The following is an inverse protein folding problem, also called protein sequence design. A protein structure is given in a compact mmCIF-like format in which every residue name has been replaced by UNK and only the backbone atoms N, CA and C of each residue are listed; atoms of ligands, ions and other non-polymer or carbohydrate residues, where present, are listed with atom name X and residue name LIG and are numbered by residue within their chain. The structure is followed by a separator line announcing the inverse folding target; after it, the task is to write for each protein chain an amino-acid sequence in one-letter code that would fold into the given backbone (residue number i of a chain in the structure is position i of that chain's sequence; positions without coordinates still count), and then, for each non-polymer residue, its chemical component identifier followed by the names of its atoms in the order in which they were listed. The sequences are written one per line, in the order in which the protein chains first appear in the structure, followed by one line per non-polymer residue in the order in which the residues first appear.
data_IF_110779998380
#
_entry.id   IF_110779998380
#
_cell.length_a   1.000
_cell.length_b   1.000
_cell.length_c   1.000
_cell.angle_alpha   90.00
_cell.angle_beta   90.00
_cell.angle_gamma   90.00
#
_symmetry.space_group_name_H-M   'P 1'
#
loop_
_entity.id
_entity.type
_entity.pdbx_description
1 polymer ?
#
# COMPACT_ATOMS: atom_id res chain seq x y z
N UNK A 1 -10.63 6.58 1.75
CA UNK A 1 -10.93 6.07 3.01
C UNK A 1 -9.84 5.72 4.29
N UNK A 2 -8.50 5.24 4.21
CA UNK A 2 -7.49 5.27 4.97
C UNK A 2 -7.89 6.50 6.15
N UNK A 3 -7.89 7.65 5.37
CA UNK A 3 -7.82 9.06 6.46
C UNK A 3 -9.22 8.93 7.47
N UNK A 4 -10.21 8.55 6.43
CA UNK A 4 -11.34 8.36 7.12
C UNK A 4 -11.45 7.87 8.35
N UNK A 5 -10.77 6.32 8.07
CA UNK A 5 -10.61 5.02 9.64
C UNK A 5 -9.59 6.10 10.21
N UNK A 6 -8.64 6.86 10.25
CA UNK A 6 -7.69 6.84 10.89
C UNK A 6 -8.31 8.09 11.87
N UNK A 7 -9.13 8.80 11.20
CA UNK A 7 -9.60 10.38 11.44
C UNK A 7 -11.47 9.74 12.51
N UNK A 8 -11.58 8.72 12.22
CA UNK A 8 -12.53 7.78 13.31
C UNK A 8 -11.85 7.73 14.39
N UNK A 9 -10.64 7.12 14.41
CA UNK A 9 -10.09 6.73 15.70
C UNK A 9 -9.80 7.96 16.66
N UNK A 10 -9.24 9.00 15.71
CA UNK A 10 -8.70 9.90 16.46
C UNK A 10 -9.55 10.89 17.12
N UNK A 11 -10.83 11.24 16.36
CA UNK A 11 -12.21 11.72 16.58
C UNK A 11 -12.95 10.66 17.63
N UNK A 12 -12.91 9.70 17.99
CA UNK A 12 -14.17 8.55 17.99
C UNK A 12 -15.23 9.05 18.06
N UNK A 13 -15.28 9.77 16.49
CA UNK A 13 -16.51 9.69 15.67
C UNK A 13 -16.61 8.76 14.74
N UNK A 14 -17.84 7.38 15.07
CA UNK A 14 -17.93 6.21 14.41
C UNK A 14 -18.77 6.78 12.95
N UNK A 15 -18.90 7.90 12.46
CA UNK A 15 -19.40 8.31 11.20
C UNK A 15 -18.63 8.45 10.56
N UNK A 16 -17.12 8.58 10.56
CA UNK A 16 -16.11 8.55 9.49
C UNK A 16 -15.86 7.19 9.29
N UNK A 17 -16.10 6.32 10.50
CA UNK A 17 -16.04 4.79 9.92
C UNK A 17 -17.00 4.31 8.94
N UNK A 18 -18.18 4.66 9.04
CA UNK A 18 -19.06 4.15 8.73
C UNK A 18 -19.15 4.82 7.15
N UNK A 19 -18.79 5.84 7.12
CA UNK A 19 -18.53 6.42 5.40
C UNK A 19 -17.17 6.05 4.79
N UNK A 20 -16.10 5.67 5.16
CA UNK A 20 -15.30 4.24 5.34
C UNK A 20 -15.88 3.25 4.45
N UNK A 21 -16.68 2.86 5.34
CA UNK A 21 -17.07 1.54 4.60
C UNK A 21 -18.18 1.42 3.73
N UNK A 22 -18.74 3.05 3.31
CA UNK A 22 -19.42 3.51 2.06
C UNK A 22 -18.47 3.22 0.85
N UNK A 23 -17.51 3.93 1.25
CA UNK A 23 -16.36 4.32 -0.05
C UNK A 23 -15.52 2.86 -0.03
N UNK A 24 -15.81 1.80 1.00
CA UNK A 24 -15.14 0.63 0.14
C UNK A 24 -15.98 -0.59 -0.62
N UNK A 25 -17.16 -0.01 -0.08
CA UNK A 25 -18.25 -0.75 -0.96
C UNK A 25 -18.05 -0.47 -2.03
N UNK A 26 -18.23 0.84 -2.53
CA UNK A 26 -18.16 1.91 -3.95
C UNK A 26 -17.11 1.18 -5.01
N UNK A 27 -15.51 1.01 -4.16
CA UNK A 27 -14.39 0.73 -4.93
C UNK A 27 -14.81 -0.77 -5.35
N UNK A 28 -15.52 -1.27 -4.21
CA UNK A 28 -15.44 -3.26 -4.97
C UNK A 28 -16.28 -3.19 -6.10
N UNK A 29 -17.15 -2.35 -5.88
CA UNK A 29 -18.43 -2.29 -7.19
C UNK A 29 -17.48 -1.92 -8.44
N UNK A 30 -16.48 -0.81 -7.80
CA UNK A 30 -15.97 -0.71 -9.64
C UNK A 30 -15.08 -1.23 -9.94
N UNK A 31 -14.31 -2.50 -9.17
CA UNK A 31 -13.07 -3.29 -9.58
C UNK A 31 -13.66 -3.85 -10.73
N UNK A 32 -13.21 -4.20 -11.93
CA UNK A 32 -13.56 -4.65 -13.19
C UNK A 32 -12.27 -5.13 -13.78
N UNK A 33 -12.61 -6.47 -14.55
CA UNK A 33 -11.55 -7.16 -15.46
C UNK A 33 -10.45 -6.29 -16.43
N UNK A 34 -10.48 -5.20 -16.26
CA UNK A 34 -9.62 -3.73 -16.95
C UNK A 34 -9.25 -3.35 -16.14
N UNK A 35 -9.15 -3.01 -14.87
CA UNK A 35 -8.69 -2.53 -13.69
C UNK A 35 -6.66 -2.84 -14.44
N UNK A 36 -6.15 -1.98 -14.29
CA UNK A 36 -4.94 -1.85 -14.16
C UNK A 36 -4.17 -2.81 -13.11
N UNK A 37 -3.22 -3.23 -12.95
CA UNK A 37 -2.53 -4.03 -11.58
C UNK A 37 -1.74 -3.24 -11.37
N UNK A 38 -1.34 -1.90 -11.77
CA UNK A 38 -0.60 -0.83 -10.87
C UNK A 38 -0.67 -0.75 -9.53
N UNK A 39 0.50 0.17 -8.73
CA UNK A 39 -0.03 0.69 -7.67
C UNK A 39 -0.78 2.21 -6.87
N UNK A 40 -0.42 3.30 -8.18
CA UNK A 40 -0.96 4.17 -7.71
C UNK A 40 -2.35 4.51 -8.07
N UNK A 41 -2.38 3.59 -9.47
CA UNK A 41 -4.62 3.83 -9.81
C UNK A 41 -5.35 2.35 -9.74
N UNK A 42 -4.73 1.34 -9.50
CA UNK A 42 -4.59 0.12 -9.75
C UNK A 42 -4.92 -0.80 -8.94
N UNK A 43 -5.24 -2.52 -8.54
CA UNK A 43 -5.70 -3.32 -8.10
C UNK A 43 -4.79 -3.21 -7.14
N UNK A 44 -3.14 -3.47 -6.96
CA UNK A 44 -2.23 -3.04 -6.25
C UNK A 44 -2.10 -2.16 -4.63
N UNK A 45 -2.20 -1.02 -5.47
CA UNK A 45 -3.16 -0.03 -4.34
C UNK A 45 -4.51 -0.05 -3.63
N UNK A 46 -5.39 -0.59 -4.11
CA UNK A 46 -6.44 -1.47 -3.99
C UNK A 46 -6.30 -2.51 -2.83
N UNK A 47 -5.34 -3.05 -3.26
CA UNK A 47 -5.40 -4.59 -2.40
C UNK A 47 -4.30 -4.18 -1.33
N UNK A 48 -3.36 -3.50 -1.01
CA UNK A 48 -2.55 -2.85 0.01
C UNK A 48 -3.70 -2.02 0.81
N UNK A 49 -3.94 -1.37 0.06
CA UNK A 49 -4.96 -0.16 1.43
C UNK A 49 -6.01 -1.36 2.04
N UNK A 50 -6.80 -2.17 1.34
CA UNK A 50 -7.68 -3.57 2.09
C UNK A 50 -6.64 -4.16 2.94
N UNK A 51 -5.39 -4.59 2.57
CA UNK A 51 -4.43 -5.62 3.72
C UNK A 51 -4.12 -4.16 4.88
N UNK A 52 -4.07 -3.04 4.70
CA UNK A 52 -3.31 -2.54 5.39
C UNK A 52 -4.62 -2.06 6.55
N UNK A 53 -5.98 -1.69 5.83
CA UNK A 53 -7.02 -1.82 7.04
C UNK A 53 -7.47 -3.10 7.63
N UNK A 54 -7.30 -4.33 7.07
CA UNK A 54 -7.62 -5.42 8.21
C UNK A 54 -6.17 -5.58 9.15
N UNK A 55 -5.14 -5.69 8.62
CA UNK A 55 -3.56 -5.67 9.27
C UNK A 55 -4.28 -4.52 10.56
N UNK A 56 -4.54 -3.51 10.28
CA UNK A 56 -4.61 -2.61 11.75
C UNK A 56 -6.17 -2.73 12.38
N UNK A 57 -6.98 -3.63 12.28
CA UNK A 57 -8.10 -3.91 12.78
C UNK A 57 -8.92 -3.03 13.03
N UNK A 58 -9.03 -2.19 11.42
CA UNK A 58 -10.26 -1.32 11.33
C UNK A 58 -11.25 -1.73 10.65
N UNK A 59 -10.70 -3.47 9.73
CA UNK A 59 -12.01 -4.08 9.52
C UNK A 59 -11.20 -6.04 9.87
N UNK A 60 -12.93 -6.76 10.03
CA UNK A 60 -12.69 -7.49 10.59
C UNK A 60 -12.82 -8.68 9.75
N UNK A 61 -11.70 -9.66 8.56
CA UNK A 61 -11.56 -9.96 7.02
C UNK A 61 -10.21 -10.89 7.69
N UNK A 62 -10.91 -12.12 7.06
CA UNK A 62 -9.69 -12.54 6.35
C UNK A 62 -8.62 -12.13 5.36
N UNK A 63 -7.52 -11.49 4.83
CA UNK A 63 -6.86 -10.75 3.73
C UNK A 63 -6.74 -12.03 2.88
N UNK A 64 -6.63 -13.36 3.54
CA UNK A 64 -6.06 -14.33 2.43
C UNK A 64 -7.90 -14.95 1.28
N UNK A 65 -9.01 -14.60 1.98
CA UNK A 65 -10.18 -14.98 1.64
C UNK A 65 -10.49 -13.29 0.40
N UNK A 66 -10.39 -12.69 1.07
CA UNK A 66 -10.67 -10.68 0.44
C UNK A 66 -10.01 -10.65 -0.91
N UNK A 67 -8.40 -11.06 -0.31
CA UNK A 67 -7.44 -10.59 -1.45
C UNK A 67 -7.24 -11.55 -2.72
N UNK A 68 -8.01 -12.87 -2.55
CA UNK A 68 -7.48 -13.88 -3.08
C UNK A 68 -7.29 -13.67 -4.66
N UNK A 69 -8.37 -13.28 -5.21
CA UNK A 69 -9.08 -13.15 -6.21
C UNK A 69 -7.97 -11.69 -7.14
N UNK A 70 -7.75 -10.67 -6.20
CA UNK A 70 -7.06 -9.19 -6.58
C UNK A 70 -5.36 -9.91 -6.64
N UNK A 71 -5.02 -10.83 -5.67
CA UNK A 71 -4.04 -11.60 -5.79
C UNK A 71 -3.14 -12.11 -7.47
N UNK A 72 -4.45 -13.63 -7.24
CA UNK A 72 -3.95 -13.67 -8.98
C UNK A 72 -3.91 -12.90 -9.90
N UNK A 73 -4.96 -11.47 -10.00
CA UNK A 73 -4.94 -10.68 -11.08
C UNK A 73 -3.48 -10.16 -11.12
N UNK A 74 -2.53 -9.49 -9.87
CA UNK A 74 -1.84 -8.71 -10.00
C UNK A 74 -0.55 -9.73 -9.95
N UNK A 75 -0.60 -10.53 -9.22
CA UNK A 75 0.49 -11.46 -10.09
C UNK A 75 0.59 -12.23 -11.32
N UNK A 76 -0.18 -11.95 -12.39
CA UNK A 76 -0.25 -12.00 -13.92
C UNK A 76 0.94 -11.37 -14.57
N UNK A 77 0.73 -10.34 -14.02
CA UNK A 77 1.87 -9.05 -13.98
C UNK A 77 3.39 -9.67 -14.69
N UNK A 78 3.76 -10.11 -15.44
CA UNK A 78 5.28 -10.39 -15.55
C UNK A 78 6.36 -9.63 -15.14
N UNK A 79 6.73 -9.61 -14.20
CA UNK A 79 7.62 -8.70 -13.55
C UNK A 79 9.04 -8.73 -14.59
N UNK A 80 9.16 -9.13 -15.15
CA UNK A 80 10.65 -9.69 -15.56
C UNK A 80 10.94 -8.23 -17.22
N UNK A 81 9.22 -7.83 -17.53
CA UNK A 81 8.82 -7.25 -18.81
C UNK A 81 8.60 -5.78 -18.07
N UNK A 82 8.63 -5.57 -16.87
CA UNK A 82 8.23 -3.99 -16.50
C UNK A 82 9.84 -3.00 -16.01
N UNK A 83 9.62 -2.29 -16.50
CA UNK A 83 10.80 -1.11 -16.74
C UNK A 83 10.61 -0.14 -16.15
N UNK A 84 9.28 -0.14 -16.05
CA UNK A 84 9.18 1.33 -15.13
C UNK A 84 9.56 0.95 -13.23
N UNK A 85 10.11 1.74 -12.61
CA UNK A 85 10.70 1.64 -11.62
C UNK A 85 9.68 2.45 -10.19
N UNK A 86 9.00 3.60 -10.77
CA UNK A 86 8.22 3.82 -10.18
C UNK A 86 7.10 3.08 -9.07
N UNK A 87 6.57 4.09 -7.82
CA UNK A 87 6.35 3.26 -6.84
C UNK A 87 4.87 3.14 -8.07
N UNK A 88 4.25 4.42 -8.35
CA UNK A 88 2.67 4.56 -9.12
C UNK A 88 2.65 3.16 -9.99
N UNK A 89 3.54 3.21 -10.92
CA UNK A 89 3.54 2.21 -12.33
C UNK A 89 4.13 1.42 -12.41
N UNK A 90 5.26 1.26 -11.40
CA UNK A 90 6.87 0.26 -11.66
C UNK A 90 6.65 -1.00 -10.36
N UNK A 91 7.87 -1.45 -11.07
CA UNK A 91 8.27 -2.39 -10.05
C UNK A 91 8.37 -1.90 -7.96
N UNK A 92 8.62 -1.04 -7.86
CA UNK A 92 8.47 -0.17 -6.34
C UNK A 92 6.84 -0.57 -6.14
N UNK A 93 6.33 -0.53 -6.74
CA UNK A 93 4.37 -0.47 -6.18
C UNK A 93 4.33 -1.64 -6.00
N UNK A 94 4.80 -2.72 -6.99
CA UNK A 94 4.35 -3.77 -6.93
C UNK A 94 5.25 -4.20 -5.54
N UNK A 95 6.40 -4.18 -5.17
CA UNK A 95 7.08 -4.68 -3.99
C UNK A 95 6.43 -4.46 -2.83
N UNK A 96 6.05 -3.33 -2.80
CA UNK A 96 5.23 -2.87 -1.72
C UNK A 96 4.30 -3.32 -1.24
N UNK A 97 3.48 -3.90 -2.60
CA UNK A 97 2.55 -4.46 -2.41
C UNK A 97 2.90 -5.96 -1.96
N UNK A 98 3.41 -6.46 -2.37
CA UNK A 98 4.21 -8.12 -1.98
C UNK A 98 4.23 -8.14 -0.83
N UNK A 99 5.25 -7.09 -0.35
CA UNK A 99 5.68 -7.15 1.23
C UNK A 99 4.94 -7.22 2.14
N UNK A 100 3.43 -5.94 1.92
CA UNK A 100 2.12 -6.11 2.54
C UNK A 100 1.74 -7.32 3.07
N UNK A 101 1.60 -8.11 2.18
CA UNK A 101 1.15 -9.46 1.52
C UNK A 101 1.37 -10.67 2.40
N UNK A 102 3.10 -11.03 2.00
CA UNK A 102 4.23 -11.52 2.83
C UNK A 102 4.88 -11.48 3.83
N UNK A 103 5.17 -10.18 4.31
CA UNK A 103 6.55 -10.33 5.23
C UNK A 103 5.21 -10.51 6.90
N UNK A 104 5.82 -11.22 7.62
CA UNK A 104 5.35 -11.08 9.44
C UNK A 104 3.93 -13.04 9.43
N UNK A 105 3.95 -13.24 8.06
CA UNK A 105 2.94 -14.50 8.41
C UNK A 105 3.48 -15.89 7.17
N UNK A 106 2.89 -16.48 7.49
CA UNK A 106 2.74 -17.42 6.14
C UNK A 106 2.10 -16.75 5.02
N UNK A 107 2.23 -17.39 3.54
CA UNK A 107 1.73 -17.00 2.30
C UNK A 107 1.97 -17.74 1.30
N UNK A 108 0.71 -17.71 0.86
CA UNK A 108 0.18 -18.70 -0.56
C UNK A 108 1.98 -18.89 -1.74
N UNK A 109 1.87 -19.99 -1.79
CA UNK A 109 2.76 -20.65 -2.82
C UNK A 109 3.18 -19.98 -4.08
N UNK A 110 1.63 -19.07 -4.47
CA UNK A 110 1.97 -18.49 -5.70
C UNK A 110 2.71 -16.98 -5.57
N UNK A 111 2.81 -16.65 -4.34
CA UNK A 111 4.02 -15.45 -4.27
C UNK A 111 5.46 -16.22 -4.39
N UNK A 112 5.68 -17.07 -4.02
CA UNK A 112 7.08 -17.83 -4.03
C UNK A 112 8.37 -17.22 -4.53
N UNK A 113 7.71 -17.69 -6.19
CA UNK A 113 7.96 -17.92 -7.55
C UNK A 113 8.51 -16.83 -8.20
N UNK A 114 7.32 -15.74 -7.76
CA UNK A 114 6.99 -13.92 -8.23
C UNK A 114 8.06 -13.30 -7.22
N UNK A 115 8.30 -13.35 -6.10
CA UNK A 115 9.30 -12.26 -5.13
C UNK A 115 10.60 -12.71 -5.83
N UNK A 116 11.19 -14.30 -6.25
CA UNK A 116 12.39 -14.56 -7.02
C UNK A 116 12.68 -13.55 -7.93
N UNK A 117 11.72 -13.48 -9.27
CA UNK A 117 11.40 -12.64 -10.63
C UNK A 117 11.56 -11.69 -10.09
N UNK A 118 11.07 -10.64 -8.89
CA UNK A 118 10.44 -9.50 -8.31
C UNK A 118 11.82 -9.28 -8.31
N UNK A 119 12.38 -10.13 -6.85
CA UNK A 119 14.00 -9.31 -6.63
C UNK A 119 14.82 -9.48 -7.99
N UNK A 120 14.99 -9.93 -8.74
CA UNK A 120 16.14 -10.68 -9.92
C UNK A 120 15.63 -9.28 -10.05
N UNK A 121 14.53 -8.95 -10.88
CA UNK A 121 14.41 -7.99 -11.78
C UNK A 121 14.52 -6.71 -11.18
N UNK A 122 14.25 -5.97 -9.89
CA UNK A 122 15.01 -4.55 -8.98
C UNK A 122 16.56 -4.92 -9.30
N UNK A 123 17.19 -5.84 -8.72
CA UNK A 123 18.48 -5.82 -9.12
C UNK A 123 19.18 -5.96 -10.08
N UNK A 124 18.68 -6.26 -11.29
CA UNK A 124 19.16 -6.36 -12.44
C UNK A 124 19.25 -4.67 -13.30
N UNK A 125 18.14 -3.76 -12.55
CA UNK A 125 18.00 -2.36 -13.16
C UNK A 125 18.33 -1.70 -12.20
N UNK A 126 19.15 -1.92 -11.32
CA UNK A 126 19.22 -0.65 -9.85
C UNK A 126 19.49 0.53 -10.52
N UNK A 127 18.83 1.58 -10.86
CA UNK A 127 19.49 2.66 -10.01
C UNK A 127 19.46 3.18 -8.46
N UNK A 128 21.16 3.48 -8.70
CA UNK A 128 21.58 3.53 -7.03
C UNK A 128 20.67 3.93 -5.91
N UNK A 129 19.59 3.86 -5.72
CA UNK A 129 18.41 4.04 -4.88
C UNK A 129 18.06 3.13 -3.60
N UNK A 130 18.14 3.80 -2.33
CA UNK A 130 18.58 3.11 -1.31
C UNK A 130 17.31 2.28 -0.91
N UNK A 131 16.34 3.29 -1.48
CA UNK A 131 15.19 2.40 -0.95
C UNK A 131 14.72 1.04 -1.93
N UNK A 132 14.96 1.64 -2.83
CA UNK A 132 14.84 0.04 -3.69
C UNK A 132 16.28 -1.14 -2.96
N UNK A 133 16.93 -0.80 -2.58
CA UNK A 133 18.18 -1.83 -1.85
C UNK A 133 17.12 -2.08 -0.35
N UNK A 134 16.28 -1.64 0.15
CA UNK A 134 15.69 -1.52 1.27
C UNK A 134 14.72 -2.93 1.01
N UNK A 135 13.80 -2.50 0.22
CA UNK A 135 13.05 -3.11 -0.74
C UNK A 135 13.00 -4.95 -0.91
N UNK A 136 14.52 -4.78 -1.86
CA UNK A 136 15.18 -6.01 -2.13
C UNK A 136 15.65 -6.68 -1.48
N UNK A 137 16.21 -5.97 0.19
CA UNK A 137 16.29 -6.83 1.68
C UNK A 137 15.54 -7.26 1.79
N UNK A 138 14.05 -6.61 2.27
CA UNK A 138 12.53 -7.13 2.69
C UNK A 138 12.59 -8.39 2.15
N UNK A 139 12.24 -8.72 1.06
CA UNK A 139 12.10 -9.58 -0.31
C UNK A 139 12.56 -10.67 0.35
N UNK A 140 14.36 -10.39 0.13
CA UNK A 140 15.21 -11.61 0.70
C UNK A 140 14.76 -12.51 1.99
N UNK A 141 14.35 -11.41 2.87
CA UNK A 141 14.08 -11.82 4.38
C UNK A 141 12.64 -12.37 4.23
N UNK A 142 12.04 -12.21 3.76
CA UNK A 142 10.68 -13.17 3.34
C UNK A 142 10.91 -14.66 2.86
N UNK A 143 11.84 -14.42 1.96
CA UNK A 143 12.27 -15.71 0.68
C UNK A 143 13.07 -16.50 1.88
N UNK A 144 13.69 -15.89 2.60
CA UNK A 144 15.03 -16.90 3.88
C UNK A 144 13.51 -16.82 5.46
N UNK A 145 12.84 -16.45 4.93
CA UNK A 145 11.69 -16.93 6.28
C UNK A 145 12.34 -16.38 7.64
N UNK A 146 12.83 -15.49 7.10
CA UNK A 146 13.23 -14.41 8.26
C UNK A 146 12.65 -13.61 9.19
N UNK A 147 12.17 -13.36 10.15
CA UNK A 147 11.95 -12.03 11.27
C UNK A 147 11.97 -10.87 10.18
N UNK A 148 10.78 -10.59 9.35
CA UNK A 148 10.55 -8.83 8.95
C UNK A 148 10.52 -8.18 10.11
N UNK A 149 11.27 -7.35 10.93
CA UNK A 149 10.68 -6.64 12.14
C UNK A 149 9.51 -5.46 11.63
N UNK A 150 9.27 -4.77 12.63
CA UNK A 150 8.47 -3.54 12.16
C UNK A 150 8.42 -2.45 10.87
N UNK A 151 9.38 -2.75 10.24
CA UNK A 151 9.56 -1.97 8.76
C UNK A 151 8.78 -2.01 8.08
N UNK A 152 7.34 -1.99 8.25
CA UNK A 152 6.46 -2.15 7.35
C UNK A 152 5.42 -1.26 7.29
N UNK A 153 5.56 -0.27 7.80
CA UNK A 153 4.85 1.24 7.80
C UNK A 153 5.18 1.95 7.33
N UNK A 154 4.59 1.40 5.49
CA UNK A 154 4.68 2.05 4.38
C UNK A 154 4.50 3.68 4.43
N UNK A 155 3.03 3.17 4.81
CA UNK A 155 2.12 4.50 4.89
C UNK A 155 2.99 5.39 6.41
N UNK A 156 3.11 5.24 7.48
CA UNK A 156 3.51 6.27 8.16
C UNK A 156 4.88 6.89 7.48
N UNK A 157 6.15 6.27 7.22
CA UNK A 157 7.30 6.26 6.38
C UNK A 157 6.80 7.25 5.00
N UNK A 158 5.46 7.13 4.68
CA UNK A 158 5.22 7.87 3.16
C UNK A 158 4.55 9.17 3.62
N UNK A 159 4.04 9.11 4.95
CA UNK A 159 3.20 10.08 5.47
C UNK A 159 4.52 11.13 6.25
N UNK A 160 5.20 10.64 6.78
CA UNK A 160 6.48 11.33 7.81
C UNK A 160 7.09 12.54 6.31
N UNK A 161 7.22 11.97 5.10
CA UNK A 161 7.73 12.78 3.78
C UNK A 161 7.02 13.20 3.32
N UNK A 162 5.44 13.47 4.14
CA UNK A 162 4.74 14.43 2.96
C UNK A 162 5.46 15.94 3.55
N UNK A 163 5.64 17.23 2.48
CA UNK A 163 6.05 18.23 3.67
C UNK A 163 4.39 19.58 3.50
N UNK A 164 4.49 19.50 4.99
CA UNK A 164 3.31 21.08 5.01
C UNK A 164 3.99 21.99 5.27
N UNK A 165 3.55 22.98 3.81
CA UNK A 165 4.24 23.91 3.46
C UNK A 165 3.37 25.43 4.64
N UNK A 166 2.14 24.91 4.55
CA UNK A 166 1.19 25.84 5.17
C UNK A 166 -0.14 25.27 5.43
N UNK A 167 -0.19 24.78 6.70
CA UNK A 167 -1.78 23.77 7.07
C UNK A 167 -2.71 24.47 7.46
N UNK A 168 -2.63 26.09 7.09
CA UNK A 168 -4.07 27.23 6.84
C UNK A 168 -4.55 27.05 5.59
N UNK A 169 -3.70 26.85 4.55
CA UNK A 169 -3.91 27.08 3.34
C UNK A 169 -4.63 26.12 2.62
N UNK A 170 -5.60 25.88 2.71
CA UNK A 170 -6.71 25.01 2.39
C UNK A 170 -6.95 25.53 0.69
N UNK A 171 -5.94 24.97 -0.26
CA UNK A 171 -6.60 25.47 -1.48
C UNK A 171 -7.40 24.48 -1.98
N UNK A 172 -8.67 24.86 -2.25
CA UNK A 172 -10.12 23.79 -2.65
C UNK A 172 -9.79 23.09 -3.92
N UNK A 173 -9.13 23.43 -4.50
CA UNK A 173 -8.56 22.99 -6.08
C UNK A 173 -7.58 21.88 -6.08
N UNK A 174 -6.82 21.74 -4.39
CA UNK A 174 -6.22 20.15 -4.11
C UNK A 174 -6.46 19.07 -4.42
N UNK A 175 -5.88 18.03 -5.06
CA UNK A 175 -6.27 16.88 -5.42
C UNK A 175 -6.58 16.22 -3.83
N UNK A 176 -7.85 14.96 -3.87
CA UNK A 176 -7.94 14.87 -2.44
C UNK A 176 -7.18 13.38 -2.22
N UNK A 177 -6.14 12.33 -2.63
CA UNK A 177 -4.78 11.57 -2.52
C UNK A 177 -4.01 11.66 -1.04
N UNK A 178 -3.37 10.71 -1.09
CA UNK A 178 -2.47 10.78 -0.08
C UNK A 178 -1.17 11.43 0.00
N UNK A 179 -0.48 11.45 -1.70
CA UNK A 179 0.37 11.99 -1.79
C UNK A 179 1.04 13.37 -1.75
N UNK A 180 0.06 14.17 -2.42
CA UNK A 180 -0.16 15.51 -2.69
C UNK A 180 -1.32 15.91 -2.29
N UNK A 181 -2.27 15.68 -1.83
CA UNK A 181 -3.39 16.07 -1.30
C UNK A 181 -4.08 16.29 0.02
N UNK A 182 -5.34 16.64 0.60
CA UNK A 182 -5.46 16.81 1.90
C UNK A 182 -5.68 15.09 2.66
N UNK A 183 -6.23 14.23 2.41
CA UNK A 183 -6.06 13.04 2.89
C UNK A 183 -4.46 13.02 3.33
N UNK A 184 -3.24 13.01 2.88
CA UNK A 184 -2.01 13.41 3.29
C UNK A 184 -1.80 14.09 4.26
N UNK A 185 -2.00 15.39 4.36
CA UNK A 185 -2.06 16.66 5.01
C UNK A 185 -2.54 16.26 6.15
N UNK A 186 -3.70 16.04 6.26
CA UNK A 186 -4.58 15.31 7.53
C UNK A 186 -4.26 13.98 8.08
N UNK A 187 -3.88 12.59 7.42
CA UNK A 187 -2.88 11.90 7.77
C UNK A 187 -1.56 12.59 8.84
N UNK A 188 -0.70 13.38 8.26
CA UNK A 188 0.43 13.67 8.78
C UNK A 188 -0.28 14.86 10.10
N UNK A 189 -0.84 15.93 10.24
CA UNK A 189 -1.11 16.41 11.14
C UNK A 189 -1.77 15.46 12.55
N UNK A 190 -2.51 14.24 12.29
CA UNK A 190 -3.10 13.52 13.45
C UNK A 190 -2.39 12.82 13.55
N UNK A 191 -1.10 12.24 12.81
CA UNK A 191 0.24 11.38 13.46
C UNK A 191 1.07 12.79 14.31
N UNK A 192 0.91 13.87 13.78
CA UNK A 192 2.34 14.76 14.86
C UNK A 192 1.40 15.09 16.25
N UNK A 193 -0.12 15.28 16.70
CA UNK A 193 -0.81 15.64 17.63
C UNK A 193 -0.88 14.09 18.81
N UNK A 194 -0.49 12.98 17.70
CA UNK A 194 -0.68 12.01 18.10
C UNK A 194 0.78 11.38 19.58
N UNK A 195 1.76 12.51 19.70
CA UNK A 195 2.86 12.00 19.98
C UNK A 195 2.73 12.97 21.10
#
# INVERSE_FOLDING_TARGET
ILFFMNYSKYTDCKRYEKFAGELIDEIYAEIHIDCSPNFGNGLAGIAWGMEYLIRNNFVKADPDEVLRELDYRILERDVRRVKDFSIENGLRGIAIYVISRCAGREYSSIFKDYIIDLVHSLQTNIPDDKECLRLIGILQDIINKKETSNEMDFLDNFIAQIHISDPLNFNVNRNLGIKEGHAGIGLKIMQEESI
#
